data_IF_972942099653
#
_entry.id   IF_972942099653
#
_cell.length_a   1.000
_cell.length_b   1.000
_cell.length_c   1.000
_cell.angle_alpha   90.00
_cell.angle_beta   90.00
_cell.angle_gamma   90.00
#
_symmetry.space_group_name_H-M   'P 1'
#
loop_
_entity.id
_entity.type
_entity.pdbx_description
1 polymer ?
#
# COMPACT_ATOMS: atom_id res chain seq x y z
N UNK A 1 17.69 -3.66 -0.30
CA UNK A 1 17.83 -2.51 0.53
C UNK A 1 18.22 -1.49 -0.56
N UNK A 2 17.39 0.01 -0.22
CA UNK A 2 17.56 1.47 -0.32
C UNK A 2 18.97 1.99 0.86
N UNK A 3 20.04 2.78 0.53
CA UNK A 3 20.45 3.82 0.96
C UNK A 3 19.99 5.45 1.50
N UNK A 4 19.74 5.62 2.23
CA UNK A 4 18.89 7.05 2.97
C UNK A 4 20.38 7.58 3.58
N UNK A 5 19.47 8.93 3.86
CA UNK A 5 20.71 9.65 4.95
C UNK A 5 20.69 9.15 6.67
N UNK A 6 19.79 8.18 6.58
CA UNK A 6 19.94 7.39 8.49
C UNK A 6 19.94 6.18 8.14
N UNK A 7 20.66 5.82 7.05
CA UNK A 7 21.11 4.43 7.15
C UNK A 7 20.58 3.38 6.09
N UNK A 8 20.67 2.03 5.78
CA UNK A 8 19.67 1.58 5.01
C UNK A 8 18.09 1.66 5.10
N UNK A 9 17.35 1.85 4.31
CA UNK A 9 15.58 1.68 4.44
C UNK A 9 15.07 0.34 3.57
N UNK A 10 14.11 0.52 3.65
CA UNK A 10 12.97 -0.42 3.02
C UNK A 10 11.41 0.22 2.89
N UNK A 11 10.93 0.22 2.24
CA UNK A 11 9.34 0.45 2.44
C UNK A 11 8.61 -0.61 2.14
N UNK A 12 7.37 -0.71 2.88
CA UNK A 12 6.69 -1.47 2.54
C UNK A 12 5.57 -0.99 1.63
N UNK A 13 5.22 -2.34 0.51
CA UNK A 13 4.12 -1.20 -0.03
C UNK A 13 3.15 -2.50 0.47
N UNK A 14 1.70 -2.18 0.28
CA UNK A 14 0.09 -2.96 0.44
C UNK A 14 -0.95 -2.53 -0.29
N UNK A 15 -1.44 -3.24 -1.14
CA UNK A 15 -2.85 -3.23 -1.43
C UNK A 15 -3.79 -4.11 -0.40
N UNK A 16 -4.62 -3.80 -0.11
CA UNK A 16 -5.73 -3.83 0.61
C UNK A 16 -7.22 -4.24 0.29
N UNK A 17 -7.83 -5.04 0.76
CA UNK A 17 -9.73 -5.16 0.15
C UNK A 17 -10.26 -3.64 1.05
N UNK A 18 -11.25 -3.66 1.09
CA UNK A 18 -12.66 -2.46 1.63
C UNK A 18 -12.09 -2.77 3.39
N UNK A 19 -11.50 -3.75 3.57
CA UNK A 19 -12.07 -4.12 5.02
C UNK A 19 -10.96 -3.36 5.48
N UNK A 20 -9.65 -3.40 5.00
CA UNK A 20 -8.35 -3.35 5.20
C UNK A 20 -7.30 -4.95 5.47
N UNK A 21 -7.44 -5.67 4.86
CA UNK A 21 -7.05 -7.30 4.87
C UNK A 21 -6.15 -6.73 3.95
N UNK A 22 -4.71 -7.35 3.94
CA UNK A 22 -3.85 -7.49 2.87
C UNK A 22 -3.98 -8.42 2.12
N UNK A 23 -3.95 -7.84 0.40
CA UNK A 23 -4.06 -9.05 -0.60
C UNK A 23 -2.88 -8.80 -1.54
N UNK A 24 -1.66 -7.77 -1.48
CA UNK A 24 -0.12 -7.95 -2.35
C UNK A 24 0.47 -7.21 -1.09
N UNK A 25 1.71 -7.88 -0.85
CA UNK A 25 2.97 -6.98 -0.27
C UNK A 25 3.83 -7.09 -1.21
N UNK A 26 4.72 -6.03 -0.99
CA UNK A 26 6.09 -5.77 -1.83
C UNK A 26 6.67 -4.73 -0.86
N UNK A 27 8.57 -5.43 -1.15
CA UNK A 27 9.17 -4.57 -0.28
C UNK A 27 9.77 -3.62 -1.58
N UNK A 28 10.32 -2.42 -1.42
CA UNK A 28 11.55 -2.03 -2.53
C UNK A 28 12.42 -1.32 -1.19
N UNK A 29 13.55 -0.92 -1.89
CA UNK A 29 14.58 0.36 -1.64
C UNK A 29 13.85 1.21 -0.91
N UNK A 30 14.60 1.77 -0.33
CA UNK A 30 13.62 3.52 0.82
C UNK A 30 13.98 4.48 -0.63
N UNK A 31 15.28 4.69 -1.63
CA UNK A 31 14.97 5.58 -2.34
C UNK A 31 14.20 5.24 -3.87
N UNK A 32 13.34 4.23 -3.79
CA UNK A 32 12.35 3.65 -4.76
C UNK A 32 11.41 4.55 -4.70
N UNK A 33 10.87 5.05 -5.91
CA UNK A 33 9.99 6.08 -6.40
C UNK A 33 8.54 4.87 -5.91
N UNK A 34 7.82 5.73 -5.40
CA UNK A 34 6.63 4.80 -5.09
C UNK A 34 5.71 4.19 -6.01
N UNK A 35 5.27 5.54 -6.89
CA UNK A 35 4.49 4.70 -8.02
C UNK A 35 4.93 4.02 -9.55
N UNK A 36 6.39 4.17 -9.24
CA UNK A 36 7.24 2.64 -9.96
C UNK A 36 7.01 1.76 -9.63
N UNK A 37 7.46 1.77 -7.99
CA UNK A 37 6.84 0.11 -7.09
C UNK A 37 5.79 -0.33 -6.75
N UNK A 38 4.94 0.04 -7.39
CA UNK A 38 3.93 -0.61 -7.00
C UNK A 38 2.89 -0.43 -7.92
N UNK A 39 3.08 -0.36 -9.41
CA UNK A 39 2.63 -0.44 -11.06
C UNK A 39 2.16 -2.01 -10.76
N UNK A 40 2.88 -3.24 -10.22
CA UNK A 40 2.64 -4.55 -10.71
C UNK A 40 1.82 -5.01 -9.57
N UNK A 41 1.81 -4.27 -8.10
CA UNK A 41 0.40 -4.47 -7.29
C UNK A 41 -0.77 -4.40 -7.98
N UNK A 42 -0.90 -3.21 -8.97
CA UNK A 42 -2.41 -2.91 -9.06
C UNK A 42 -2.80 -4.28 -10.19
N UNK A 43 -2.20 -5.05 -10.68
CA UNK A 43 -2.82 -6.19 -11.57
C UNK A 43 -4.00 -7.12 -10.84
N UNK A 44 -4.23 -6.47 -9.14
CA UNK A 44 -5.87 -7.17 -8.80
C UNK A 44 -6.95 -5.96 -9.20
N UNK A 45 -6.16 -5.28 -9.42
CA UNK A 45 -7.70 -3.55 -9.51
C UNK A 45 -8.60 -3.94 -11.22
N UNK A 46 -9.28 -4.44 -10.81
CA UNK A 46 -9.89 -4.70 -12.55
C UNK A 46 -11.81 -4.09 -12.39
N UNK A 47 -12.16 -3.86 -13.59
CA UNK A 47 -13.59 -3.49 -13.93
C UNK A 47 -14.59 -2.95 -12.38
N UNK A 48 -14.77 -1.59 -12.83
CA UNK A 48 -15.69 -1.35 -11.59
C UNK A 48 -15.49 -1.13 -9.94
N UNK A 49 -13.92 -1.29 -9.50
CA UNK A 49 -13.28 -1.32 -8.86
C UNK A 49 -12.69 0.44 -8.58
N UNK A 50 -12.55 0.65 -7.27
CA UNK A 50 -12.22 1.50 -6.69
C UNK A 50 -11.20 1.92 -6.12
N UNK A 51 -10.13 2.17 -6.40
CA UNK A 51 -8.47 2.53 -5.83
C UNK A 51 -7.91 3.69 -4.96
N UNK A 52 -8.12 3.43 -4.01
CA UNK A 52 -7.95 4.88 -3.30
C UNK A 52 -6.16 4.22 -2.99
N UNK A 53 -5.41 5.91 -3.21
CA UNK A 53 -4.38 5.94 -2.74
C UNK A 53 -3.53 7.27 -2.50
N UNK A 54 -2.63 7.30 -2.20
CA UNK A 54 -1.47 8.74 -1.47
C UNK A 54 -1.24 9.49 -2.35
N UNK A 55 -1.13 10.33 -2.31
CA UNK A 55 -0.45 11.54 -3.48
C UNK A 55 1.21 10.83 -3.70
N UNK A 56 1.83 10.03 -3.13
CA UNK A 56 3.03 9.57 -3.60
C UNK A 56 2.55 8.35 -4.47
N UNK A 57 1.70 8.44 -4.68
CA UNK A 57 1.11 7.42 -6.31
C UNK A 57 0.44 8.13 -7.15
N UNK A 58 -0.05 9.96 -7.01
CA UNK A 58 -0.63 10.68 -8.08
C UNK A 58 0.95 10.18 -9.55
N UNK A 59 0.20 9.60 -10.64
CA UNK A 59 0.50 9.83 -11.73
C UNK A 59 -0.43 9.79 -12.91
N UNK A 60 0.04 10.10 -13.76
CA UNK A 60 -0.96 10.26 -15.23
C UNK A 60 -1.32 8.74 -15.66
N UNK A 61 0.24 7.93 -16.11
CA UNK A 61 0.04 6.90 -15.87
C UNK A 61 -0.74 5.32 -15.09
N UNK A 62 -0.69 6.01 -13.90
CA UNK A 62 -1.68 4.78 -13.17
C UNK A 62 -2.91 5.24 -13.32
N UNK A 63 -3.47 6.60 -13.67
CA UNK A 63 -4.68 6.72 -13.64
C UNK A 63 -5.31 6.63 -15.03
N UNK A 64 -4.70 6.58 -15.99
CA UNK A 64 -4.55 6.21 -17.48
C UNK A 64 -5.22 4.87 -17.64
N UNK A 65 -3.79 3.97 -16.87
CA UNK A 65 -4.41 2.22 -16.54
C UNK A 65 -5.42 2.13 -16.13
N UNK A 66 -5.63 2.83 -14.98
CA UNK A 66 -6.91 2.85 -14.00
C UNK A 66 -7.91 2.42 -14.86
N UNK A 67 -8.08 3.72 -15.93
CA UNK A 67 -9.15 3.71 -16.26
C UNK A 67 -9.28 2.68 -17.81
N UNK A 68 -8.18 2.52 -18.49
CA UNK A 68 -8.13 1.65 -19.30
C UNK A 68 -8.77 0.39 -18.91
N UNK A 69 -8.80 -0.33 -17.73
CA UNK A 69 -9.41 -1.89 -16.95
C UNK A 69 -10.38 -1.17 -16.55
N UNK A 70 -11.69 0.00 -16.81
CA UNK A 70 -11.97 0.46 -16.13
C UNK A 70 -12.88 0.37 -14.64
N UNK A 71 -11.57 0.65 -14.00
CA UNK A 71 -11.62 0.79 -12.68
C UNK A 71 -11.68 2.72 -12.17
N UNK A 72 -12.09 2.73 -10.76
CA UNK A 72 -11.63 4.29 -10.38
C UNK A 72 -11.06 4.64 -9.74
N UNK A 73 -10.38 5.96 -10.34
CA UNK A 73 -8.86 6.50 -9.23
C UNK A 73 -9.53 7.24 -8.21
N UNK A 74 -9.67 6.93 -6.90
CA UNK A 74 -9.56 7.86 -5.66
C UNK A 74 -8.29 7.91 -4.86
N UNK A 75 -7.52 9.17 -6.02
CA UNK A 75 -5.58 9.09 -5.44
C UNK A 75 -5.80 10.78 -5.23
N UNK A 76 -5.33 11.15 -3.87
CA UNK A 76 -5.11 12.61 -3.62
C UNK A 76 -3.90 13.06 -4.81
N UNK A 77 -4.49 13.97 -5.46
CA UNK A 77 -3.41 14.60 -6.15
C UNK A 77 -1.93 15.61 -5.08
N UNK A 78 -0.99 15.60 -6.02
CA UNK A 78 0.28 16.12 -5.41
C UNK A 78 0.24 17.70 -5.79
N UNK A 79 0.49 18.27 -4.80
CA UNK A 79 -0.34 19.82 -4.60
C UNK A 79 0.37 20.96 -5.39
N UNK A 80 1.45 19.87 -6.21
CA UNK A 80 2.13 20.81 -7.19
C UNK A 80 1.56 20.18 -8.77
N UNK A 81 0.42 19.78 -8.50
CA UNK A 81 -0.06 19.04 -10.38
C UNK A 81 -0.73 20.03 -10.85
N UNK A 82 -0.49 20.68 -12.33
CA UNK A 82 -0.93 21.70 -12.69
C UNK A 82 -2.70 21.54 -12.89
N UNK A 83 -3.28 20.58 -13.21
CA UNK A 83 -4.80 20.03 -13.41
C UNK A 83 -4.99 18.82 -12.54
N UNK A 84 -5.06 19.32 -11.12
CA UNK A 84 -5.63 18.63 -10.42
C UNK A 84 -7.25 17.82 -10.29
N UNK A 85 -7.31 16.80 -10.38
CA UNK A 85 -8.58 15.75 -10.41
C UNK A 85 -9.15 16.03 -9.35
N UNK A 86 -10.77 16.39 -9.28
CA UNK A 86 -11.55 15.99 -8.43
C UNK A 86 -11.24 15.06 -7.38
N UNK A 87 -10.76 15.19 -6.24
CA UNK A 87 -10.84 14.16 -4.98
C UNK A 87 -12.73 14.31 -4.61
N UNK A 88 -12.76 12.93 -4.54
CA UNK A 88 -14.11 12.33 -3.38
C UNK A 88 -13.93 11.94 -2.28
N UNK A 89 -13.61 13.11 -1.78
CA UNK A 89 -13.33 12.86 0.07
C UNK A 89 -13.94 12.09 0.97
N UNK A 90 -15.22 11.52 0.44
CA UNK A 90 -15.63 10.85 1.39
C UNK A 90 -15.39 8.90 1.01
N UNK A 91 -15.08 8.92 0.09
CA UNK A 91 -14.38 8.06 -0.38
C UNK A 91 -13.38 7.80 -0.03
N UNK A 92 -12.70 8.89 0.15
CA UNK A 92 -11.44 9.01 0.86
C UNK A 92 -10.68 8.68 2.06
N UNK A 93 -12.26 8.74 2.85
CA UNK A 93 -11.76 8.51 4.00
C UNK A 93 -11.53 6.89 4.58
N UNK A 94 -11.97 6.03 3.33
CA UNK A 94 -11.89 4.72 3.85
C UNK A 94 -10.43 4.55 3.86
N UNK A 95 -9.56 5.17 3.44
CA UNK A 95 -8.02 4.88 3.25
C UNK A 95 -7.42 4.49 4.88
N UNK A 96 -8.30 4.89 5.81
CA UNK A 96 -8.06 4.66 7.46
C UNK A 96 -7.79 3.08 7.49
N UNK A 97 -8.82 2.25 6.72
CA UNK A 97 -8.56 1.37 6.48
C UNK A 97 -7.13 0.63 6.39
N UNK A 98 -6.35 0.77 5.28
CA UNK A 98 -4.60 0.35 5.25
C UNK A 98 -3.90 1.00 6.39
N UNK A 99 -4.56 2.21 6.60
CA UNK A 99 -3.73 2.39 7.96
C UNK A 99 -3.97 2.28 9.18
N UNK A 100 -5.07 1.47 9.71
CA UNK A 100 -4.88 0.56 10.43
C UNK A 100 -4.10 -0.88 10.11
N UNK A 101 -4.36 -1.24 9.07
CA UNK A 101 -3.04 -2.71 8.69
C UNK A 101 -2.15 -2.22 9.33
N UNK A 102 -1.40 -0.88 8.73
CA UNK A 102 -0.41 -0.95 9.18
C UNK A 102 0.36 -0.63 10.28
N UNK A 103 -0.63 -0.06 11.37
CA UNK A 103 -0.99 0.25 12.51
C UNK A 103 -0.22 -1.59 13.20
N UNK A 104 -1.26 -2.21 12.91
CA UNK A 104 -1.73 -3.36 13.58
C UNK A 104 -0.01 -4.44 13.01
N UNK A 105 0.30 -4.23 11.72
CA UNK A 105 1.71 -4.62 11.18
C UNK A 105 3.21 -4.33 12.06
N UNK A 106 2.73 -2.92 12.85
CA UNK A 106 3.44 -2.21 13.41
C UNK A 106 3.50 -2.38 15.12
N UNK A 107 2.75 -3.28 15.10
CA UNK A 107 2.31 -3.98 16.77
C UNK A 107 3.86 -5.05 16.84
N UNK A 108 4.71 -5.92 15.60
CA UNK A 108 5.23 -6.85 15.77
C UNK A 108 6.54 -6.13 15.73
N UNK A 109 7.34 -6.13 17.03
CA UNK A 109 8.17 -5.10 17.31
C UNK A 109 9.67 -5.76 15.93
N UNK A 110 9.75 -7.15 15.60
CA UNK A 110 10.92 -7.25 14.13
C UNK A 110 10.27 -6.51 13.73
N UNK A 111 9.00 -6.11 12.96
CA UNK A 111 8.82 -5.29 11.69
C UNK A 111 8.86 -4.13 12.06
N UNK A 112 8.50 -3.32 13.10
CA UNK A 112 8.54 -1.88 13.14
C UNK A 112 10.02 -1.79 13.11
N UNK A 113 10.60 -2.05 14.07
CA UNK A 113 12.46 -1.82 14.07
C UNK A 113 13.14 -2.48 12.94
N UNK A 114 12.54 -3.26 11.95
CA UNK A 114 13.09 -4.04 11.26
C UNK A 114 14.77 -4.92 11.68
N UNK A 115 14.59 -6.09 12.36
CA UNK A 115 15.69 -6.40 12.57
C UNK A 115 16.13 -7.85 11.41
N UNK A 116 15.50 -7.73 10.66
CA UNK A 116 15.97 -8.41 9.27
C UNK A 116 16.69 -7.81 8.50
N UNK A 117 17.77 -8.44 8.07
CA UNK A 117 18.49 -8.09 7.08
C UNK A 117 18.41 -8.20 5.69
N UNK A 118 18.36 -9.23 5.50
CA UNK A 118 17.50 -9.81 4.00
C UNK A 118 16.44 -9.60 3.59
N UNK A 119 15.81 -8.65 2.38
CA UNK A 119 14.88 -8.72 2.16
C UNK A 119 14.17 -9.51 2.15
N UNK A 120 13.92 -11.08 1.55
CA UNK A 120 13.26 -12.45 1.54
C UNK A 120 13.05 -12.49 3.15
N UNK A 121 13.84 -12.53 3.88
CA UNK A 121 13.22 -12.35 5.52
C UNK A 121 12.21 -11.41 5.99
N UNK A 122 12.67 -10.31 5.87
CA UNK A 122 11.96 -10.12 6.41
C UNK A 122 10.37 -9.76 5.86
N UNK A 123 10.39 -9.93 4.18
CA UNK A 123 9.08 -10.17 3.40
C UNK A 123 8.47 -11.14 4.32
N UNK A 124 9.44 -12.54 4.86
CA UNK A 124 8.02 -14.01 5.08
C UNK A 124 7.79 -13.29 6.42
N UNK A 125 8.85 -12.55 7.32
CA UNK A 125 8.10 -12.08 8.62
C UNK A 125 6.71 -11.28 8.02
N UNK A 126 6.93 -10.27 7.38
CA UNK A 126 5.37 -9.08 7.16
C UNK A 126 4.36 -10.15 6.66
N UNK A 127 4.47 -10.91 5.81
CA UNK A 127 3.56 -12.06 5.50
C UNK A 127 3.23 -12.71 6.38
N UNK A 128 3.88 -13.67 7.23
CA UNK A 128 3.49 -14.41 8.52
C UNK A 128 3.03 -13.49 9.36
N UNK A 129 2.67 -11.83 9.86
CA UNK A 129 2.45 -11.03 10.47
C UNK A 129 0.79 -10.69 9.95
N UNK A 130 1.06 -10.51 9.01
CA UNK A 130 -0.30 -10.34 7.55
C UNK A 130 -1.22 -11.49 7.80
N UNK A 131 -0.59 -12.71 7.83
CA UNK A 131 -1.60 -13.85 7.36
C UNK A 131 -2.23 -14.22 9.48
N UNK A 132 -1.54 -13.37 10.40
CA UNK A 132 -2.15 -13.44 11.46
C UNK A 132 -2.99 -12.41 11.78
N UNK A 133 -2.96 -11.45 11.09
CA UNK A 133 -4.02 -10.23 10.42
C UNK A 133 -5.27 -11.08 9.83
N UNK A 134 -5.03 -11.40 9.37
CA UNK A 134 -6.44 -12.16 8.36
C UNK A 134 -6.93 -13.10 9.50
N UNK A 135 -6.43 -14.22 10.12
CA UNK A 135 -6.79 -15.06 11.02
C UNK A 135 -7.44 -14.46 12.43
N UNK A 136 -7.11 -13.59 12.60
CA UNK A 136 -7.94 -12.63 13.73
C UNK A 136 -9.01 -12.34 13.43
N UNK A 137 -9.65 -11.56 12.15
CA UNK A 137 -10.60 -11.15 11.77
C UNK A 137 -11.93 -12.51 11.67
N UNK A 138 -11.23 -13.61 10.98
CA UNK A 138 -12.14 -14.94 11.00
C UNK A 138 -12.48 -15.75 12.08
N UNK A 139 -11.67 -15.62 13.57
CA UNK A 139 -11.57 -16.66 15.00
C UNK A 139 -12.67 -15.33 15.33
N UNK A 140 -12.45 -13.99 15.38
CA UNK A 140 -13.15 -13.00 15.55
C UNK A 140 -14.58 -12.82 15.54
N UNK A 141 -15.24 -13.86 14.61
CA UNK A 141 -16.55 -13.79 13.74
C UNK A 141 -17.22 -15.18 14.19
N UNK A 142 -16.48 -16.35 14.65
CA UNK A 142 -16.84 -17.63 15.01
C UNK A 142 -17.73 -17.10 16.25
#
# INVERSE_FOLDING_TARGET
MGRSRGGLTTKIHAVSDARGLPITLKLTAGQAHDGRSADDMLDTVGAGQTLLADAAYDSNRLRERLAAVGARAVIKPIPRRSTPPPLDRHAYRRRNRIERFFSKLKHYRAIATRYEKHDANFLALIKLAATRIWLRVYESVA
#
